data_IF_771894131585
#
_entry.id   IF_771894131585
#
_cell.length_a   1.000
_cell.length_b   1.000
_cell.length_c   1.000
_cell.angle_alpha   90.00
_cell.angle_beta   90.00
_cell.angle_gamma   90.00
#
_symmetry.space_group_name_H-M   'P 1'
#
loop_
_entity.id
_entity.type
_entity.pdbx_description
1 polymer ?
#
# COMPACT_ATOMS: atom_id res chain seq x y z
N UNK A 1 52.50 28.83 39.25
CA UNK A 1 52.03 27.70 39.94
C UNK A 1 50.20 27.41 40.21
N UNK A 2 49.75 27.29 39.18
CA UNK A 2 48.30 27.04 39.56
C UNK A 2 47.69 26.05 40.32
N UNK A 3 47.05 25.89 41.45
CA UNK A 3 46.41 25.19 42.12
C UNK A 3 45.02 24.23 41.68
N UNK A 4 45.73 23.41 42.27
CA UNK A 4 44.33 22.51 42.18
C UNK A 4 42.69 22.10 42.60
N UNK A 5 42.20 21.67 42.50
CA UNK A 5 40.69 21.44 42.79
C UNK A 5 39.81 20.68 41.93
N UNK A 6 39.86 19.23 41.50
CA UNK A 6 39.21 18.05 40.66
C UNK A 6 37.48 17.64 40.83
N UNK A 7 37.00 17.03 39.92
CA UNK A 7 35.40 16.66 40.03
C UNK A 7 34.37 17.74 40.51
N UNK A 8 33.84 18.41 39.53
CA UNK A 8 32.14 18.44 39.56
C UNK A 8 31.77 18.82 38.24
N UNK A 9 31.74 17.90 37.59
CA UNK A 9 30.67 18.04 36.34
C UNK A 9 30.04 16.37 36.04
N UNK A 10 29.79 15.95 36.72
CA UNK A 10 29.35 14.28 36.86
C UNK A 10 27.96 15.09 36.96
N UNK A 11 27.09 14.46 36.40
CA UNK A 11 25.35 14.90 36.10
C UNK A 11 25.20 15.56 35.30
N UNK A 12 24.48 15.60 34.55
CA UNK A 12 23.56 15.96 33.03
C UNK A 12 24.08 16.57 31.61
N UNK A 13 24.48 15.20 31.09
CA UNK A 13 23.63 15.46 29.47
C UNK A 13 23.67 13.67 29.72
N UNK A 14 22.48 12.82 30.17
CA UNK A 14 21.92 11.53 29.86
C UNK A 14 20.91 11.27 29.91
N UNK A 15 20.18 11.97 28.58
CA UNK A 15 18.73 12.09 28.45
C UNK A 15 18.07 13.19 27.57
N UNK A 16 18.55 12.26 26.34
CA UNK A 16 17.68 12.72 25.05
C UNK A 16 18.17 11.33 24.18
N UNK A 17 17.96 10.17 24.31
CA UNK A 17 17.80 9.11 23.49
C UNK A 17 16.62 8.86 23.68
N UNK A 18 15.45 9.11 23.06
CA UNK A 18 14.16 8.20 22.54
C UNK A 18 13.10 8.76 22.50
N UNK A 19 12.86 9.98 21.74
CA UNK A 19 11.70 10.33 21.41
C UNK A 19 11.63 9.92 19.57
N UNK A 20 10.58 9.05 18.75
CA UNK A 20 10.42 9.00 17.75
C UNK A 20 9.32 9.84 17.66
N UNK A 21 9.66 11.27 17.23
CA UNK A 21 8.24 12.38 16.81
C UNK A 21 8.04 11.79 15.65
N UNK A 22 7.26 10.76 15.66
CA UNK A 22 6.00 10.75 14.44
C UNK A 22 5.25 11.45 14.89
N UNK A 23 5.50 12.54 15.18
CA UNK A 23 4.07 13.51 14.77
C UNK A 23 3.75 14.10 13.06
N UNK A 24 3.29 13.02 12.49
CA UNK A 24 2.73 12.77 11.05
C UNK A 24 0.86 13.11 11.90
N UNK A 25 0.57 15.19 11.72
CA UNK A 25 -0.16 15.30 11.32
C UNK A 25 -1.24 14.67 10.31
N UNK A 26 -2.17 13.87 10.60
CA UNK A 26 -2.87 13.12 8.84
C UNK A 26 -4.12 14.32 9.38
N UNK A 27 -4.19 14.70 8.77
CA UNK A 27 -5.42 15.76 8.23
C UNK A 27 -6.89 14.75 7.62
N UNK A 28 -8.06 14.64 8.49
CA UNK A 28 -8.75 13.33 8.14
C UNK A 28 -9.86 14.29 7.54
N UNK A 29 -9.52 13.68 6.04
CA UNK A 29 -10.37 14.39 4.90
C UNK A 29 -10.41 13.98 3.46
N UNK A 30 -10.85 12.78 3.74
CA UNK A 30 -11.34 12.22 2.14
C UNK A 30 -11.36 10.57 2.23
N UNK A 31 -12.10 9.73 1.97
CA UNK A 31 -11.82 7.83 1.21
C UNK A 31 -10.95 7.59 0.34
N UNK A 32 -10.67 8.86 -0.17
CA UNK A 32 -9.53 9.07 -1.59
C UNK A 32 -8.09 8.54 -1.14
N UNK A 33 -7.91 9.79 0.18
CA UNK A 33 -6.62 9.73 0.57
C UNK A 33 -5.76 8.50 0.85
N UNK A 34 -7.17 7.71 1.66
CA UNK A 34 -6.75 5.96 1.85
C UNK A 34 -6.61 4.90 1.07
N UNK A 35 -7.22 4.95 0.04
CA UNK A 35 -6.69 3.87 -1.20
C UNK A 35 -5.24 4.38 -1.85
N UNK A 36 -4.67 5.56 -1.91
CA UNK A 36 -3.66 6.20 -2.48
C UNK A 36 -2.65 5.93 -1.37
N UNK A 37 -2.80 5.57 -0.08
CA UNK A 37 -1.85 5.03 0.66
C UNK A 37 -1.34 3.70 0.96
N UNK A 38 -2.66 3.00 0.89
CA UNK A 38 -2.45 1.35 0.70
C UNK A 38 -1.75 1.23 -0.80
N UNK A 39 -1.95 1.70 -2.18
CA UNK A 39 -1.27 1.29 -2.87
C UNK A 39 0.20 1.85 -3.11
N UNK A 40 0.85 3.16 -2.24
CA UNK A 40 1.83 3.48 -2.15
C UNK A 40 2.53 2.49 -1.59
N UNK A 41 1.87 2.03 -0.02
CA UNK A 41 2.77 1.27 0.51
C UNK A 41 2.86 -0.16 0.54
N UNK A 42 1.96 -0.69 -0.65
CA UNK A 42 1.84 -1.84 -1.32
C UNK A 42 2.78 -2.03 -2.40
N UNK A 43 2.93 -1.25 -3.03
CA UNK A 43 4.40 -0.86 -4.18
C UNK A 43 5.72 -0.81 -3.27
N UNK A 44 5.93 -0.08 -2.26
CA UNK A 44 6.78 -0.07 -1.53
C UNK A 44 7.18 -1.86 -1.45
N UNK A 45 6.41 -2.78 -0.81
CA UNK A 45 6.46 -3.83 -0.19
C UNK A 45 7.06 -4.72 -1.55
N UNK A 46 6.54 -4.29 -2.90
CA UNK A 46 6.84 -5.50 -4.07
C UNK A 46 8.14 -4.62 -4.28
N UNK A 47 8.29 -3.86 -4.75
CA UNK A 47 9.44 -3.18 -5.05
C UNK A 47 10.94 -3.62 -4.01
N UNK A 48 10.72 -3.33 -2.28
CA UNK A 48 11.47 -4.02 -1.64
C UNK A 48 11.51 -5.84 -1.84
N UNK A 49 11.03 -6.21 -2.56
CA UNK A 49 11.07 -7.91 -2.79
C UNK A 49 11.82 -7.74 -3.94
N UNK A 50 11.46 -6.94 -5.08
CA UNK A 50 12.31 -6.99 -6.38
C UNK A 50 13.52 -6.66 -6.53
N UNK A 51 13.95 -5.38 -5.11
CA UNK A 51 15.35 -5.39 -5.13
C UNK A 51 15.95 -6.43 -4.81
N UNK A 52 15.81 -7.87 -4.49
CA UNK A 52 16.58 -8.75 -4.43
C UNK A 52 17.39 -9.51 -5.67
N UNK A 53 16.15 -9.32 -6.52
CA UNK A 53 16.44 -9.59 -8.05
C UNK A 53 15.69 -8.78 -8.86
N UNK A 54 16.27 -7.40 -9.43
CA UNK A 54 15.95 -6.33 -10.31
C UNK A 54 15.32 -7.00 -11.59
N UNK A 55 16.34 -8.11 -12.21
CA UNK A 55 15.72 -8.55 -13.17
C UNK A 55 13.90 -9.92 -13.34
N UNK A 56 13.98 -10.14 -12.35
CA UNK A 56 12.58 -10.79 -12.16
C UNK A 56 11.80 -9.64 -12.18
N UNK A 57 11.44 -8.29 -12.48
CA UNK A 57 10.63 -7.26 -12.47
C UNK A 57 10.00 -7.53 -14.27
N UNK A 58 8.79 -7.41 -14.75
CA UNK A 58 8.61 -7.76 -15.87
C UNK A 58 8.28 -6.11 -16.44
N UNK A 59 8.75 -5.90 -17.51
CA UNK A 59 8.37 -4.63 -18.40
C UNK A 59 7.18 -3.98 -17.64
N UNK A 60 6.06 -4.88 -17.53
CA UNK A 60 5.33 -4.05 -17.57
C UNK A 60 5.54 -3.01 -15.97
N UNK A 61 5.94 -3.49 -15.02
CA UNK A 61 6.17 -3.23 -13.52
C UNK A 61 7.17 -2.33 -13.88
N UNK A 62 8.08 -2.29 -14.61
CA UNK A 62 9.52 -1.61 -14.97
C UNK A 62 8.69 0.19 -15.77
N UNK A 63 8.01 -0.38 -16.66
CA UNK A 63 6.79 0.93 -17.15
C UNK A 63 5.98 1.82 -16.08
N UNK A 64 5.39 0.97 -15.52
CA UNK A 64 4.46 1.50 -14.55
C UNK A 64 5.73 2.23 -13.31
N UNK A 65 6.37 1.78 -12.87
CA UNK A 65 7.61 2.68 -12.05
C UNK A 65 7.90 3.69 -12.74
N UNK A 66 8.11 3.69 -13.98
CA UNK A 66 8.23 4.44 -14.61
C UNK A 66 7.60 5.98 -14.94
N UNK A 67 6.55 5.82 -15.62
CA UNK A 67 5.24 6.52 -15.60
C UNK A 67 5.00 7.16 -13.91
N UNK A 68 4.84 6.61 -13.16
CA UNK A 68 5.04 7.11 -11.17
C UNK A 68 6.20 8.08 -11.04
N UNK A 69 7.16 7.49 -11.34
CA UNK A 69 8.36 8.50 -11.91
C UNK A 69 7.91 9.87 -12.42
N UNK A 70 7.61 9.61 -13.20
CA UNK A 70 7.56 10.76 -14.28
C UNK A 70 6.60 11.85 -13.68
N UNK A 71 5.22 11.03 -12.80
CA UNK A 71 3.81 12.08 -12.21
C UNK A 71 4.47 12.49 -11.45
N UNK A 72 5.37 11.65 -10.58
CA UNK A 72 5.93 12.48 -8.84
C UNK A 72 7.26 13.44 -9.54
N UNK A 73 7.62 13.66 -10.50
CA UNK A 73 8.43 14.90 -11.39
C UNK A 73 7.39 16.07 -11.13
N UNK A 74 6.85 15.29 -12.15
CA UNK A 74 5.55 16.80 -12.13
C UNK A 74 5.08 17.28 -10.99
N UNK A 75 4.62 16.42 -10.30
CA UNK A 75 3.72 17.15 -8.93
C UNK A 75 4.56 17.71 -8.20
N UNK A 76 6.15 17.46 -8.16
CA UNK A 76 7.37 18.37 -7.66
C UNK A 76 7.78 19.72 -7.84
N UNK A 77 7.49 19.72 -9.74
CA UNK A 77 7.37 21.37 -10.35
C UNK A 77 6.59 21.72 -9.99
N UNK A 78 5.53 21.63 -10.04
CA UNK A 78 3.97 21.77 -9.99
C UNK A 78 3.91 22.87 -7.94
N UNK A 79 4.32 22.01 -7.79
CA UNK A 79 4.45 22.47 -6.19
C UNK A 79 5.57 23.16 -5.93
N UNK A 80 6.44 23.49 -6.74
CA UNK A 80 7.14 25.12 -6.68
C UNK A 80 6.62 25.96 -7.47
N UNK A 81 5.73 25.86 -8.20
CA UNK A 81 4.48 26.72 -8.73
C UNK A 81 3.34 26.94 -7.93
N UNK A 82 3.34 28.12 -7.21
CA UNK A 82 2.37 28.24 -6.26
C UNK A 82 1.24 28.13 -7.44
N UNK A 83 0.37 27.48 -6.56
CA UNK A 83 -1.12 26.90 -6.48
C UNK A 83 -1.68 26.99 -8.02
N UNK A 84 -1.05 26.30 -8.77
CA UNK A 84 -2.11 25.82 -10.44
C UNK A 84 -2.37 24.50 -10.28
N UNK A 85 -4.43 24.68 -10.40
CA UNK A 85 -5.23 23.47 -10.76
C UNK A 85 -4.11 22.26 -11.38
N UNK A 86 -3.05 22.59 -12.40
CA UNK A 86 -2.44 21.08 -12.86
C UNK A 86 -2.10 20.47 -11.88
N UNK A 87 -2.09 21.33 -10.45
CA UNK A 87 -1.28 20.16 -8.97
C UNK A 87 -1.79 19.69 -8.74
N UNK A 88 -3.66 19.68 -8.24
CA UNK A 88 -4.85 18.87 -8.30
C UNK A 88 -4.73 17.47 -8.89
N UNK A 89 -4.44 17.89 -10.10
CA UNK A 89 -4.59 16.82 -11.62
C UNK A 89 -3.49 16.08 -11.60
N UNK A 90 -2.21 16.46 -11.53
CA UNK A 90 -0.95 15.89 -11.61
C UNK A 90 -0.97 14.82 -9.65
N UNK A 91 -1.85 15.83 -8.97
CA UNK A 91 -1.76 14.51 -7.29
C UNK A 91 -2.65 13.53 -7.84
N UNK A 92 -3.79 13.27 -8.80
CA UNK A 92 -4.67 12.55 -9.11
C UNK A 92 -4.17 11.64 -10.02
N UNK A 93 -3.42 11.90 -11.17
CA UNK A 93 -2.85 11.07 -11.92
C UNK A 93 -1.34 9.87 -10.86
N UNK A 94 -0.75 11.14 -9.66
CA UNK A 94 -0.10 9.97 -8.50
C UNK A 94 -0.43 8.82 -8.64
N UNK A 95 -1.84 9.39 -7.71
CA UNK A 95 -2.64 8.73 -7.33
C UNK A 95 -2.85 6.67 -8.05
N UNK A 96 -3.07 7.33 -9.60
CA UNK A 96 -3.56 6.31 -10.12
C UNK A 96 -2.20 5.74 -10.64
N UNK A 97 -1.34 6.15 -10.89
CA UNK A 97 -0.03 5.11 -11.08
C UNK A 97 0.53 5.02 -10.04
N UNK A 98 0.49 5.27 -8.62
CA UNK A 98 0.67 4.36 -7.51
C UNK A 98 -0.45 2.93 -7.94
N UNK A 99 -1.79 3.05 -7.95
CA UNK A 99 -2.23 2.30 -7.67
C UNK A 99 -1.94 0.62 -9.33
N UNK A 100 -1.74 1.44 -10.58
CA UNK A 100 -1.27 1.24 -11.68
C UNK A 100 0.35 0.30 -11.74
N UNK A 101 1.05 0.97 -10.65
CA UNK A 101 2.16 0.16 -10.34
C UNK A 101 2.27 -0.55 -9.65
N UNK A 102 1.31 -0.81 -8.47
CA UNK A 102 0.97 -1.92 -7.28
C UNK A 102 0.56 -2.97 -7.97
N UNK A 103 -0.11 -2.77 -9.51
CA UNK A 103 -1.10 -3.91 -9.78
C UNK A 103 -0.13 -4.46 -10.72
N UNK A 104 0.58 -3.83 -11.32
CA UNK A 104 1.95 -4.74 -12.46
C UNK A 104 2.79 -4.98 -11.47
N UNK A 105 3.37 -4.54 -10.44
CA UNK A 105 4.43 -5.21 -9.65
C UNK A 105 4.16 -6.58 -8.80
N UNK A 106 3.26 -6.07 -8.53
CA UNK A 106 2.36 -7.43 -7.70
C UNK A 106 2.73 -8.89 -7.48
N UNK A 107 2.55 -9.17 -8.87
CA UNK A 107 2.75 -10.55 -9.42
C UNK A 107 4.18 -10.90 -9.84
N UNK A 108 5.06 -10.28 -10.22
CA UNK A 108 6.57 -10.09 -10.14
C UNK A 108 7.00 -10.52 -8.59
N UNK A 109 6.44 -9.59 -7.67
CA UNK A 109 7.26 -10.03 -6.15
C UNK A 109 6.64 -11.05 -5.55
N UNK A 110 5.31 -11.33 -6.04
CA UNK A 110 4.70 -12.96 -5.64
C UNK A 110 5.83 -14.19 -6.19
N UNK A 111 5.72 -14.22 -7.64
CA UNK A 111 6.21 -15.43 -7.88
C UNK A 111 8.17 -15.04 -7.92
N UNK A 112 9.20 -14.07 -7.43
CA UNK A 112 10.60 -14.04 -6.54
C UNK A 112 9.88 -14.69 -5.37
N UNK A 113 9.04 -14.19 -4.48
CA UNK A 113 8.97 -15.04 -3.30
C UNK A 113 8.65 -16.44 -3.56
N UNK A 114 8.10 -16.73 -4.75
CA UNK A 114 7.78 -18.30 -4.51
C UNK A 114 8.95 -18.75 -5.29
N UNK A 115 9.59 -18.84 -5.48
CA UNK A 115 10.85 -18.99 -6.48
C UNK A 115 12.16 -18.91 -5.36
N UNK A 116 12.14 -18.31 -4.13
CA UNK A 116 12.96 -18.01 -3.31
C UNK A 116 14.01 -19.08 -2.72
N UNK A 117 13.19 -20.27 -2.38
CA UNK A 117 13.83 -21.71 -2.44
C UNK A 117 13.73 -21.87 -1.07
N UNK A 118 14.56 -22.74 -0.16
CA UNK A 118 14.20 -22.87 0.97
C UNK A 118 15.25 -22.24 1.81
N UNK A 119 16.11 -21.34 1.59
CA UNK A 119 16.83 -20.09 2.03
C UNK A 119 17.27 -19.19 1.46
N UNK A 120 16.04 -18.44 1.16
CA UNK A 120 16.11 -16.78 0.82
C UNK A 120 17.68 -16.02 1.44
N UNK A 121 18.56 -14.89 1.26
CA UNK A 121 19.27 -13.99 2.47
C UNK A 121 17.84 -13.45 3.37
N UNK A 122 18.32 -12.82 4.61
CA UNK A 122 17.43 -12.55 5.29
C UNK A 122 16.62 -11.43 5.46
N UNK A 123 17.21 -10.54 4.46
CA UNK A 123 16.28 -9.37 3.70
C UNK A 123 15.36 -9.95 2.86
N UNK A 124 15.45 -10.86 1.80
CA UNK A 124 14.25 -11.47 0.81
C UNK A 124 13.16 -12.06 1.70
N UNK A 125 13.91 -12.74 2.94
CA UNK A 125 12.88 -13.89 3.50
C UNK A 125 11.69 -12.72 4.44
N UNK A 126 12.47 -11.14 4.99
CA UNK A 126 11.63 -10.17 5.36
C UNK A 126 11.05 -9.59 4.29
N UNK A 127 11.51 -9.32 3.76
CA UNK A 127 10.83 -8.64 2.36
C UNK A 127 9.12 -9.37 2.06
N UNK A 128 9.43 -10.81 1.64
CA UNK A 128 8.25 -11.79 1.25
C UNK A 128 7.47 -12.19 2.57
N UNK A 129 8.06 -11.83 3.91
CA UNK A 129 6.93 -12.02 4.98
C UNK A 129 5.90 -10.70 5.03
N UNK A 130 6.66 -9.08 5.03
CA UNK A 130 5.41 -8.17 4.64
C UNK A 130 4.51 -7.95 3.59
N UNK A 131 4.93 -8.79 2.77
CA UNK A 131 3.51 -9.21 1.40
C UNK A 131 2.60 -9.94 1.98
N UNK A 132 3.05 -10.97 2.32
CA UNK A 132 2.12 -11.99 3.04
C UNK A 132 1.08 -11.48 4.39
N UNK A 133 1.91 -11.14 5.18
CA UNK A 133 0.78 -10.02 6.43
C UNK A 133 -0.48 -8.73 5.37
N UNK A 134 0.04 -8.78 4.29
CA UNK A 134 -0.90 -7.53 3.64
C UNK A 134 -1.68 -8.41 3.25
N UNK A 135 -1.69 -9.06 2.19
CA UNK A 135 -2.87 -10.54 1.78
C UNK A 135 -3.62 -10.65 2.55
N UNK A 136 -3.62 -10.66 4.39
CA UNK A 136 -4.25 -11.46 5.33
C UNK A 136 -5.09 -10.18 5.71
N UNK A 137 -5.01 -9.05 5.50
CA UNK A 137 -5.74 -8.05 5.85
C UNK A 137 -7.35 -8.56 5.92
N UNK A 138 -7.96 -8.49 6.90
CA UNK A 138 -9.81 -9.02 6.41
C UNK A 138 -10.29 -7.49 6.84
N UNK A 139 -11.25 -7.53 5.49
CA UNK A 139 -11.49 -6.31 5.03
C UNK A 139 -13.07 -6.06 4.41
N UNK A 140 -13.95 -7.20 5.05
CA UNK A 140 -15.15 -7.47 4.57
C UNK A 140 -15.87 -8.32 5.13
N UNK A 141 -16.20 -8.55 6.61
CA UNK A 141 -17.22 -9.50 6.70
C UNK A 141 -17.65 -8.65 8.08
N UNK A 142 -18.81 -8.89 8.80
CA UNK A 142 -19.62 -7.74 9.85
C UNK A 142 -20.11 -6.17 9.00
N UNK A 143 -21.26 -6.30 8.21
CA UNK A 143 -22.19 -5.06 8.35
C UNK A 143 -23.29 -6.25 8.94
N UNK A 144 -23.97 -5.91 10.24
CA UNK A 144 -25.34 -5.59 10.36
C UNK A 144 -26.63 -5.44 10.29
N UNK A 145 -27.15 -6.38 9.62
CA UNK A 145 -28.41 -6.10 8.88
C UNK A 145 -29.41 -6.61 9.75
N UNK A 146 -30.09 -5.74 10.84
CA UNK A 146 -31.25 -5.62 11.18
C UNK A 146 -32.55 -6.84 11.31
N UNK A 147 -32.88 -7.04 12.28
CA UNK A 147 -34.61 -7.48 12.44
C UNK A 147 -35.02 -7.06 12.20
N UNK A 148 -36.36 -6.91 10.82
CA UNK A 148 -37.04 -6.03 10.37
C UNK A 148 -38.37 -7.25 9.62
N UNK A 149 -39.29 -7.13 10.77
CA UNK A 149 -40.72 -8.02 10.74
C UNK A 149 -41.63 -7.80 9.61
N UNK A 150 -42.05 -8.75 8.78
CA UNK A 150 -42.98 -8.50 8.14
C UNK A 150 -43.97 -9.45 7.22
N UNK A 151 -44.94 -10.61 7.11
CA UNK A 151 -45.56 -11.04 6.25
C UNK A 151 -45.90 -11.48 5.33
N UNK A 152 -46.16 -13.03 5.30
CA UNK A 152 -47.23 -13.55 4.42
C UNK A 152 -47.11 -13.16 3.11
N UNK A 153 -47.47 -14.23 2.19
CA UNK A 153 -48.16 -14.96 1.35
C UNK A 153 -47.28 -15.31 0.12
N UNK A 154 -46.39 -16.16 -0.65
CA UNK A 154 -48.35 -16.86 -1.53
C UNK A 154 -48.57 -17.06 -2.80
N UNK A 155 -47.94 -18.16 -3.27
CA UNK A 155 -48.78 -18.45 -4.57
C UNK A 155 -47.47 -18.23 -5.80
N UNK A 156 -47.16 -19.17 -6.63
CA UNK A 156 -47.57 -19.38 -8.12
C UNK A 156 -46.34 -18.80 -9.29
N UNK A 157 -45.26 -19.86 -9.57
CA UNK A 157 -44.93 -19.94 -11.34
C UNK A 157 -44.82 -20.75 -11.50
N UNK A 158 -45.53 -21.32 -12.52
CA UNK A 158 -45.92 -22.52 -13.09
C UNK A 158 -44.62 -23.26 -13.88
N UNK A 159 -44.54 -23.68 -13.79
CA UNK A 159 -43.44 -24.61 -14.75
C UNK A 159 -44.60 -24.64 -16.73
N UNK A 160 -43.81 -24.27 -17.44
CA UNK A 160 -44.21 -24.35 -18.48
C UNK A 160 -42.93 -25.18 -19.60
N UNK A 161 -42.83 -26.19 -19.69
CA UNK A 161 -41.82 -27.25 -20.66
C UNK A 161 -42.55 -26.61 -22.16
N UNK A 162 -41.39 -26.88 -23.14
CA UNK A 162 -41.51 -26.88 -24.49
C UNK A 162 -40.53 -27.89 -24.68
N UNK A 163 -39.87 -28.85 -24.34
CA UNK A 163 -38.75 -29.82 -24.88
C UNK A 163 -39.27 -30.33 -26.46
N UNK A 164 -38.31 -29.96 -27.29
CA UNK A 164 -38.05 -30.78 -28.48
C UNK A 164 -37.89 -32.19 -28.74
N UNK A 165 -38.73 -32.96 -29.35
CA UNK A 165 -38.10 -34.24 -30.13
C UNK A 165 -39.07 -35.08 -30.49
N UNK A 166 -39.49 -35.81 -31.89
CA UNK A 166 -38.62 -36.01 -33.04
C UNK A 166 -39.16 -37.09 -33.65
N UNK A 167 -39.28 -37.38 -34.79
CA UNK A 167 -39.76 -38.27 -35.82
C UNK A 167 -41.14 -38.60 -36.00
#
# INVERSE_FOLDING_TARGET
>A
MPITHPVRLAALLLSCCLLPAAAMAQDDGGDGQSGSRAASVQLQKDVAVLQANPDAASSACLDALKELHKTQDMVAAEESRTKDPDLEVARDVLETDFESAAQACAPDAAALCDKGGTSPAPAMAKACAALQTASRTPGGDDEDDEAGSGGGGGHHRRHHGDADDGS
#
